data_IF_949698609002
#
_entry.id   IF_949698609002
#
_cell.length_a   1.000
_cell.length_b   1.000
_cell.length_c   1.000
_cell.angle_alpha   90.00
_cell.angle_beta   90.00
_cell.angle_gamma   90.00
#
_symmetry.space_group_name_H-M   'P 1'
#
loop_
_entity.id
_entity.type
_entity.pdbx_description
1 polymer ?
#
# COMPACT_ATOMS: atom_id res chain seq x y z
N UNK A 1 1.22 -36.15 -22.81
CA UNK A 1 2.10 -35.66 -24.27
C UNK A 1 2.32 -34.01 -23.63
N UNK A 2 3.86 -33.90 -22.98
CA UNK A 2 4.39 -32.78 -22.50
C UNK A 2 4.81 -31.94 -23.35
N UNK A 3 4.19 -30.71 -23.57
CA UNK A 3 4.89 -29.63 -24.38
C UNK A 3 5.52 -28.62 -23.55
N UNK A 4 6.85 -28.58 -23.13
CA UNK A 4 7.72 -27.74 -23.38
C UNK A 4 7.85 -26.38 -24.31
N UNK A 5 7.59 -25.51 -23.54
CA UNK A 5 8.00 -23.84 -24.28
C UNK A 5 8.50 -23.29 -23.84
N UNK A 6 9.62 -23.33 -24.50
CA UNK A 6 10.89 -22.40 -24.23
C UNK A 6 10.80 -20.58 -24.12
N UNK A 7 11.52 -20.17 -23.22
CA UNK A 7 11.37 -19.06 -23.21
C UNK A 7 12.41 -18.52 -23.40
N UNK A 8 12.33 -17.39 -24.50
CA UNK A 8 13.70 -16.84 -24.99
C UNK A 8 13.61 -15.40 -24.27
N UNK A 9 14.75 -15.32 -23.67
CA UNK A 9 14.93 -14.16 -22.42
C UNK A 9 15.43 -13.31 -23.70
N UNK A 10 14.67 -11.72 -23.71
CA UNK A 10 14.78 -10.34 -24.30
C UNK A 10 15.96 -9.65 -23.50
N UNK A 11 17.55 -9.50 -24.17
CA UNK A 11 18.54 -8.27 -23.62
C UNK A 11 18.12 -7.26 -24.16
N UNK A 12 18.16 -5.98 -22.98
CA UNK A 12 17.78 -4.69 -22.98
C UNK A 12 19.26 -3.96 -23.76
N UNK A 13 19.80 -3.40 -24.51
CA UNK A 13 21.07 -2.85 -24.33
C UNK A 13 20.87 -0.96 -23.40
N UNK A 14 21.93 -1.15 -22.67
CA UNK A 14 21.88 -0.13 -21.64
C UNK A 14 22.42 0.83 -22.97
N UNK A 15 22.03 1.96 -23.28
CA UNK A 15 23.33 3.32 -23.71
C UNK A 15 23.50 4.33 -22.69
N UNK A 16 24.53 3.98 -22.52
CA UNK A 16 25.60 5.42 -21.85
C UNK A 16 26.08 6.68 -23.08
N UNK A 17 25.56 7.54 -23.12
CA UNK A 17 26.05 8.18 -23.84
C UNK A 17 25.79 9.61 -23.16
N UNK A 18 27.02 10.61 -22.29
CA UNK A 18 27.30 11.85 -22.74
C UNK A 18 27.78 12.42 -23.50
N UNK A 19 26.76 13.51 -24.14
CA UNK A 19 27.75 14.16 -25.14
C UNK A 19 27.83 15.66 -25.30
N UNK A 20 28.36 16.32 -25.24
CA UNK A 20 29.05 17.52 -25.33
C UNK A 20 28.14 18.26 -26.08
N UNK A 21 27.86 19.50 -25.33
CA UNK A 21 26.95 20.58 -26.29
C UNK A 21 28.10 21.68 -26.23
N UNK A 22 28.24 21.45 -27.84
CA UNK A 22 29.23 22.67 -28.57
C UNK A 22 28.58 23.78 -29.76
N UNK A 23 27.62 24.71 -29.25
CA UNK A 23 27.14 24.99 -30.04
C UNK A 23 27.50 26.24 -30.78
N UNK A 24 26.74 25.94 -32.48
CA UNK A 24 26.95 26.97 -33.61
C UNK A 24 27.71 27.06 -34.90
N UNK A 25 27.58 27.03 -35.98
CA UNK A 25 26.50 27.72 -36.61
C UNK A 25 26.18 27.28 -38.34
N UNK A 26 24.73 27.13 -37.87
CA UNK A 26 23.92 26.91 -39.47
C UNK A 26 24.83 26.75 -40.67
N UNK A 27 24.71 25.50 -40.91
CA UNK A 27 25.03 24.84 -42.39
C UNK A 27 24.06 24.48 -42.45
N UNK A 28 23.70 24.92 -43.50
CA UNK A 28 22.55 24.46 -45.09
C UNK A 28 22.65 23.75 -44.93
N UNK A 29 22.88 22.66 -45.39
CA UNK A 29 23.55 21.42 -45.89
C UNK A 29 22.78 19.89 -45.00
N UNK A 30 22.53 20.45 -43.85
CA UNK A 30 21.60 19.37 -42.69
C UNK A 30 19.99 19.01 -43.55
N UNK A 31 19.57 19.99 -44.16
CA UNK A 31 17.90 19.68 -44.51
C UNK A 31 17.95 18.53 -45.08
N UNK A 32 18.83 18.13 -46.29
CA UNK A 32 18.46 16.58 -46.59
C UNK A 32 18.87 15.47 -45.85
N UNK A 33 19.88 15.92 -45.51
CA UNK A 33 20.04 14.61 -43.98
C UNK A 33 19.05 14.54 -43.38
N UNK A 34 18.78 15.04 -42.33
CA UNK A 34 16.85 15.09 -41.92
C UNK A 34 16.06 14.45 -42.58
N UNK A 35 15.63 14.77 -43.55
CA UNK A 35 14.49 14.33 -44.32
C UNK A 35 14.57 12.80 -44.94
N UNK A 36 16.07 12.32 -45.31
CA UNK A 36 16.34 10.72 -45.32
C UNK A 36 16.12 9.81 -43.90
N UNK A 37 17.18 10.40 -42.91
CA UNK A 37 16.34 9.93 -41.56
C UNK A 37 14.69 10.23 -41.36
N UNK A 38 14.07 11.00 -41.70
CA UNK A 38 12.67 11.10 -41.25
C UNK A 38 11.61 9.95 -42.20
N UNK A 39 12.67 9.63 -43.52
CA UNK A 39 11.79 8.46 -44.54
C UNK A 39 12.39 7.46 -43.97
N UNK A 40 13.58 7.21 -43.49
CA UNK A 40 13.74 5.73 -42.85
C UNK A 40 12.56 5.49 -41.60
N UNK A 41 12.94 6.12 -40.31
CA UNK A 41 12.01 6.30 -39.81
C UNK A 41 10.39 5.98 -39.97
N UNK A 42 9.84 6.49 -40.87
CA UNK A 42 8.61 6.20 -41.22
C UNK A 42 8.33 5.35 -41.90
N UNK A 43 9.81 4.12 -42.85
CA UNK A 43 9.45 2.78 -43.84
C UNK A 43 9.34 1.94 -42.36
N UNK A 44 10.33 2.13 -41.27
CA UNK A 44 10.70 1.46 -40.27
C UNK A 44 9.30 1.26 -39.16
N UNK A 45 8.68 2.55 -39.13
CA UNK A 45 6.92 2.36 -38.44
C UNK A 45 5.91 1.50 -39.35
N UNK A 46 6.19 2.03 -40.59
CA UNK A 46 5.31 0.94 -41.32
C UNK A 46 5.38 -0.30 -41.13
N UNK A 47 7.09 -0.69 -41.22
CA UNK A 47 7.41 -2.37 -40.77
C UNK A 47 6.78 -2.93 -39.90
N UNK A 48 7.02 -2.07 -38.94
CA UNK A 48 6.22 -2.32 -37.83
C UNK A 48 5.14 -2.53 -37.63
N UNK A 49 4.02 -1.46 -38.15
CA UNK A 49 2.63 -1.60 -38.22
C UNK A 49 2.38 -2.60 -38.94
N UNK A 50 2.46 -3.08 -40.29
CA UNK A 50 2.73 -4.13 -40.66
C UNK A 50 2.79 -6.12 -39.86
N UNK A 51 4.16 -5.53 -39.03
CA UNK A 51 4.36 -7.33 -37.89
C UNK A 51 3.46 -7.18 -36.88
N UNK A 52 2.80 -5.62 -36.80
CA UNK A 52 1.48 -5.96 -35.22
C UNK A 52 0.45 -6.12 -35.71
N UNK A 53 0.32 -5.94 -37.28
CA UNK A 53 -1.27 -6.29 -37.84
C UNK A 53 -1.15 -7.55 -37.97
N UNK A 54 -0.11 -8.64 -38.56
CA UNK A 54 0.19 -9.64 -38.49
C UNK A 54 -0.21 -10.68 -37.05
N UNK A 55 0.50 -9.49 -35.71
CA UNK A 55 0.42 -10.58 -34.95
C UNK A 55 -1.33 -10.09 -34.14
N UNK A 56 -1.61 -9.14 -34.59
CA UNK A 56 -3.20 -9.53 -34.28
C UNK A 56 -3.76 -9.81 -34.98
N UNK A 57 -3.80 -10.83 -35.85
CA UNK A 57 -4.39 -11.64 -36.85
C UNK A 57 -4.06 -12.95 -36.08
N UNK A 58 -2.97 -13.20 -36.05
CA UNK A 58 -2.55 -14.76 -35.19
C UNK A 58 -3.07 -14.71 -34.00
N UNK A 59 -3.03 -13.91 -33.12
CA UNK A 59 -3.98 -13.72 -31.96
C UNK A 59 -5.92 -14.14 -31.75
N UNK A 60 -6.27 -13.29 -33.15
CA UNK A 60 -7.25 -13.52 -33.36
C UNK A 60 -7.86 -15.04 -33.78
N UNK A 61 -6.97 -15.20 -34.74
CA UNK A 61 -7.40 -17.21 -35.19
C UNK A 61 -7.07 -18.04 -33.74
N UNK A 62 -5.94 -17.80 -32.96
CA UNK A 62 -6.09 -18.33 -31.64
C UNK A 62 -6.74 -18.86 -30.64
N UNK A 63 -7.56 -17.65 -30.77
CA UNK A 63 -8.78 -17.24 -29.59
C UNK A 63 -9.86 -18.02 -30.29
N UNK A 64 -9.99 -17.73 -31.99
CA UNK A 64 -11.23 -18.54 -32.07
C UNK A 64 -10.84 -20.16 -32.12
N UNK A 65 -9.83 -20.61 -32.27
CA UNK A 65 -9.83 -22.34 -32.00
C UNK A 65 -9.32 -22.50 -30.52
N UNK A 66 -9.03 -21.61 -29.41
CA UNK A 66 -8.99 -21.96 -28.19
C UNK A 66 -11.12 -22.51 -28.00
N UNK A 67 -11.45 -21.03 -28.12
CA UNK A 67 -13.18 -20.85 -28.23
C UNK A 67 -13.95 -22.07 -28.70
N UNK A 68 -13.42 -22.61 -29.75
CA UNK A 68 -13.87 -23.99 -30.58
C UNK A 68 -13.47 -24.95 -29.29
N UNK A 69 -12.15 -25.30 -28.57
CA UNK A 69 -11.82 -26.42 -27.96
C UNK A 69 -12.72 -26.47 -26.71
N UNK A 70 -12.97 -24.98 -26.05
CA UNK A 70 -13.71 -25.07 -24.70
C UNK A 70 -15.12 -25.48 -25.09
N UNK A 71 -15.37 -25.26 -26.54
CA UNK A 71 -16.39 -25.35 -26.76
C UNK A 71 -16.90 -27.45 -26.86
N UNK A 72 -15.87 -28.00 -27.21
CA UNK A 72 -15.38 -29.06 -27.51
C UNK A 72 -15.38 -29.93 -26.21
N UNK A 73 -14.65 -29.56 -25.18
CA UNK A 73 -14.32 -29.45 -23.86
C UNK A 73 -16.08 -29.60 -23.20
N UNK A 74 -16.31 -28.94 -23.36
CA UNK A 74 -18.05 -28.76 -22.49
C UNK A 74 -19.07 -29.41 -23.01
N UNK A 75 -18.97 -30.01 -24.16
CA UNK A 75 -19.76 -31.03 -24.73
C UNK A 75 -19.36 -32.47 -24.81
N UNK A 76 -17.62 -32.25 -24.08
CA UNK A 76 -17.60 -34.17 -23.26
C UNK A 76 -18.06 -34.14 -22.27
N UNK A 77 -18.13 -33.09 -22.07
CA UNK A 77 -18.12 -33.11 -20.38
C UNK A 77 -19.81 -33.19 -19.93
N UNK A 78 -20.69 -32.55 -20.92
CA UNK A 78 -22.54 -32.54 -20.84
C UNK A 78 -22.34 -34.02 -20.90
N UNK A 79 -21.50 -34.94 -21.81
CA UNK A 79 -22.26 -35.98 -22.64
C UNK A 79 -21.91 -36.97 -21.49
N UNK A 80 -20.89 -36.79 -20.51
CA UNK A 80 -20.25 -37.65 -19.40
C UNK A 80 -21.38 -37.64 -18.37
N UNK A 81 -21.86 -36.14 -17.89
CA UNK A 81 -22.82 -36.03 -16.97
C UNK A 81 -24.14 -36.91 -17.35
N UNK A 82 -24.59 -37.16 -18.47
CA UNK A 82 -25.81 -37.80 -18.79
C UNK A 82 -25.75 -39.20 -18.95
N UNK A 83 -24.61 -39.89 -19.16
CA UNK A 83 -24.03 -41.26 -19.21
C UNK A 83 -24.01 -41.71 -17.27
N UNK A 84 -23.53 -40.66 -16.42
CA UNK A 84 -23.19 -40.82 -15.08
C UNK A 84 -25.03 -41.25 -15.04
N UNK A 85 -25.58 -40.56 -14.87
CA UNK A 85 -27.49 -40.51 -14.50
C UNK A 85 -28.16 -41.84 -14.94
N UNK A 86 -27.60 -42.53 -15.47
CA UNK A 86 -28.30 -43.66 -16.38
C UNK A 86 -27.49 -44.81 -15.59
N UNK A 87 -26.80 -45.06 -14.70
CA UNK A 87 -26.20 -46.06 -14.01
C UNK A 87 -26.57 -46.34 -12.78
N UNK A 88 -26.96 -45.77 -12.34
CA UNK A 88 -27.83 -45.57 -11.07
C UNK A 88 -29.14 -46.29 -10.49
N UNK A 89 -29.47 -46.90 -11.38
CA UNK A 89 -30.90 -47.79 -11.36
C UNK A 89 -30.48 -49.45 -10.80
N UNK A 90 -29.10 -49.63 -10.52
CA UNK A 90 -28.97 -50.75 -9.52
C UNK A 90 -28.32 -50.77 -8.62
N UNK A 91 -28.50 -50.61 -7.14
CA UNK A 91 -27.47 -50.51 -6.19
C UNK A 91 -28.89 -50.32 -5.09
N UNK A 92 -29.45 -51.41 -4.17
CA UNK A 92 -29.55 -52.05 -3.04
C UNK A 92 -30.80 -51.01 -2.31
N UNK A 93 -31.99 -51.52 -1.67
CA UNK A 93 -32.82 -51.10 -1.14
C UNK A 93 -32.31 -50.61 -0.01
N UNK A 94 -30.98 -51.04 0.96
CA UNK A 94 -30.91 -50.46 2.14
C UNK A 94 -30.24 -49.03 2.05
N UNK A 95 -29.50 -48.24 0.95
CA UNK A 95 -29.07 -47.17 0.84
C UNK A 95 -30.35 -46.30 1.00
N UNK A 96 -31.59 -46.73 0.29
CA UNK A 96 -32.30 -45.23 0.53
C UNK A 96 -32.94 -44.41 1.22
N UNK A 97 -32.71 -45.37 2.27
CA UNK A 97 -33.33 -44.79 3.61
C UNK A 97 -32.00 -44.40 4.31
N UNK A 98 -30.68 -44.92 3.90
CA UNK A 98 -29.92 -43.53 4.52
C UNK A 98 -29.61 -42.51 3.94
N UNK A 99 -29.75 -43.01 2.59
CA UNK A 99 -30.16 -41.19 1.39
C UNK A 99 -31.71 -40.61 1.77
N UNK A 100 -32.46 -40.85 2.08
CA UNK A 100 -33.69 -39.69 2.84
C UNK A 100 -33.25 -39.23 3.60
N UNK A 101 -32.42 -40.07 5.22
CA UNK A 101 -31.98 -39.47 5.94
C UNK A 101 -31.32 -37.90 5.77
N UNK A 102 -29.93 -38.68 4.82
CA UNK A 102 -29.07 -37.10 4.32
C UNK A 102 -29.79 -36.33 3.47
N UNK A 103 -30.69 -36.61 2.82
CA UNK A 103 -30.98 -35.64 2.09
C UNK A 103 -31.86 -34.78 3.19
N UNK A 104 -32.78 -35.51 4.20
CA UNK A 104 -33.92 -34.35 5.07
C UNK A 104 -32.21 -33.62 5.99
N UNK A 105 -31.13 -34.35 6.43
CA UNK A 105 -30.30 -33.89 7.02
C UNK A 105 -29.35 -32.30 6.38
N UNK A 106 -29.77 -32.62 4.70
CA UNK A 106 -29.20 -31.91 4.18
C UNK A 106 -29.73 -30.19 4.36
N UNK A 107 -31.63 -30.35 3.36
CA UNK A 107 -32.33 -29.44 3.82
C UNK A 107 -32.51 -28.55 4.83
N UNK A 108 -32.23 -29.70 6.22
CA UNK A 108 -32.27 -29.01 8.21
C UNK A 108 -31.05 -27.72 7.38
N UNK A 109 -30.13 -28.52 7.32
CA UNK A 109 -28.60 -27.49 7.26
C UNK A 109 -28.24 -26.38 6.36
N UNK A 110 -29.35 -26.67 4.97
CA UNK A 110 -29.48 -25.85 4.07
C UNK A 110 -30.00 -24.30 4.67
N UNK A 111 -31.44 -24.57 5.67
CA UNK A 111 -32.48 -23.78 5.86
C UNK A 111 -31.77 -22.89 7.18
N UNK A 112 -30.84 -23.80 8.31
CA UNK A 112 -30.25 -23.29 8.99
C UNK A 112 -29.03 -21.98 8.72
N UNK A 113 -28.35 -22.78 7.84
CA UNK A 113 -27.75 -21.65 6.69
C UNK A 113 -27.80 -20.84 6.35
N UNK A 114 -28.80 -21.08 6.11
CA UNK A 114 -29.54 -19.85 5.16
C UNK A 114 -30.53 -18.40 6.57
N UNK A 115 -30.71 -19.08 6.91
CA UNK A 115 -31.07 -18.35 8.40
C UNK A 115 -29.73 -17.59 8.99
N UNK A 116 -28.72 -18.03 9.02
CA UNK A 116 -27.56 -17.58 9.97
C UNK A 116 -26.74 -16.62 8.33
N UNK A 117 -26.76 -17.27 7.35
CA UNK A 117 -26.71 -16.11 6.29
C UNK A 117 -27.67 -14.64 6.61
N UNK A 118 -29.12 -14.51 6.75
CA UNK A 118 -29.75 -13.78 7.13
C UNK A 118 -29.32 -12.86 8.56
N UNK A 119 -28.67 -13.71 9.54
CA UNK A 119 -28.47 -13.02 10.75
C UNK A 119 -27.33 -12.46 10.40
N UNK A 120 -26.51 -13.02 9.83
CA UNK A 120 -24.58 -12.54 9.47
C UNK A 120 -25.34 -10.87 8.56
N UNK A 121 -26.12 -11.34 7.79
CA UNK A 121 -26.57 -9.94 6.99
C UNK A 121 -27.28 -8.41 7.75
N UNK A 122 -27.88 -8.73 8.80
CA UNK A 122 -28.53 -7.73 9.32
C UNK A 122 -27.66 -7.63 10.54
N UNK A 123 -26.28 -8.40 11.02
CA UNK A 123 -25.65 -7.61 12.12
C UNK A 123 -24.84 -7.07 11.30
N UNK A 124 -24.28 -7.26 9.68
CA UNK A 124 -23.66 -6.13 8.75
C UNK A 124 -24.17 -5.39 8.91
N UNK A 125 -25.27 -4.93 7.90
CA UNK A 125 -26.00 -3.67 8.28
C UNK A 125 -26.19 -2.68 9.20
N UNK A 126 -26.06 -4.03 10.42
CA UNK A 126 -26.45 -2.76 11.51
C UNK A 126 -24.90 -1.79 11.55
N UNK A 127 -23.98 -3.08 11.86
CA UNK A 127 -22.45 -2.27 11.91
C UNK A 127 -22.56 -1.41 11.03
N UNK A 128 -22.69 -1.37 9.55
CA UNK A 128 -22.61 -0.44 9.01
C UNK A 128 -23.33 0.85 9.08
N UNK A 129 -24.23 0.88 9.57
CA UNK A 129 -25.56 1.79 10.02
C UNK A 129 -24.97 2.48 10.93
N UNK A 130 -24.19 1.96 11.93
CA UNK A 130 -23.51 2.21 12.90
C UNK A 130 -22.34 3.03 13.22
N UNK A 131 -21.59 2.39 12.21
CA UNK A 131 -20.01 3.36 11.44
C UNK A 131 -20.85 4.51 10.74
N UNK A 132 -21.63 4.70 9.77
CA UNK A 132 -22.24 5.44 8.92
C UNK A 132 -22.62 6.91 9.81
N UNK A 133 -23.43 6.19 11.21
CA UNK A 133 -24.18 7.20 12.47
C UNK A 133 -23.07 7.54 13.29
N UNK A 134 -21.89 6.93 13.01
CA UNK A 134 -20.73 7.81 13.72
C UNK A 134 -19.93 8.37 13.18
N UNK A 135 -20.02 8.77 11.34
CA UNK A 135 -19.21 9.59 10.65
C UNK A 135 -19.74 10.37 9.96
N UNK A 136 -21.32 9.72 9.89
CA UNK A 136 -22.41 11.32 9.81
C UNK A 136 -22.27 12.35 11.19
N UNK A 137 -21.82 13.72 11.35
CA UNK A 137 -21.91 14.70 12.32
C UNK A 137 -22.95 14.51 12.30
N UNK A 138 -24.17 14.09 13.72
CA UNK A 138 -25.37 14.28 13.22
C UNK A 138 -25.69 15.80 13.40
N UNK A 139 -26.34 15.72 12.50
CA UNK A 139 -26.20 17.65 11.63
C UNK A 139 -26.04 18.26 12.51
N UNK A 140 -25.57 19.08 12.24
CA UNK A 140 -25.04 21.00 12.21
C UNK A 140 -26.18 21.58 12.25
N UNK A 141 -27.88 20.81 12.25
CA UNK A 141 -28.38 21.78 13.01
C UNK A 141 -28.84 22.04 14.43
N UNK A 142 -27.84 23.59 14.50
CA UNK A 142 -28.11 24.02 15.71
C UNK A 142 -28.64 23.58 16.64
N UNK A 143 -28.55 22.72 17.82
CA UNK A 143 -28.21 22.77 18.93
C UNK A 143 -27.56 23.74 19.36
N UNK A 144 -27.44 24.81 19.39
CA UNK A 144 -27.43 25.63 20.78
C UNK A 144 -27.90 25.33 21.86
N UNK A 145 -26.62 24.46 22.76
CA UNK A 145 -27.11 23.97 24.08
C UNK A 145 -26.14 22.73 24.18
N UNK A 146 -24.85 23.28 25.36
CA UNK A 146 -24.54 22.61 25.82
C UNK A 146 -24.46 21.09 26.05
N UNK A 147 -23.24 20.44 25.62
CA UNK A 147 -22.58 19.49 26.42
C UNK A 147 -22.97 17.85 26.27
N UNK A 148 -22.84 17.88 25.16
CA UNK A 148 -22.35 16.25 24.77
C UNK A 148 -20.88 16.55 23.95
N UNK A 149 -19.73 16.93 24.37
CA UNK A 149 -18.36 17.31 23.74
C UNK A 149 -18.03 16.08 23.57
N UNK A 150 -18.45 15.06 22.76
CA UNK A 150 -18.37 13.87 22.10
C UNK A 150 -16.66 13.78 22.28
N UNK A 151 -15.67 13.28 23.05
CA UNK A 151 -14.44 13.06 22.90
C UNK A 151 -13.70 13.14 22.24
N UNK A 152 -13.19 13.91 21.38
CA UNK A 152 -12.79 14.52 20.13
C UNK A 152 -11.27 13.80 20.45
N UNK A 153 -10.89 13.35 22.02
CA UNK A 153 -9.37 12.97 22.09
C UNK A 153 -9.49 11.11 22.07
N UNK A 154 -10.56 10.85 22.22
CA UNK A 154 -10.86 9.50 21.86
C UNK A 154 -11.01 9.07 20.67
N UNK A 155 -11.55 9.44 19.82
CA UNK A 155 -11.43 9.66 18.38
C UNK A 155 -10.57 9.94 17.30
N UNK A 156 -9.46 10.81 18.52
CA UNK A 156 -8.33 10.91 17.83
C UNK A 156 -6.76 9.41 18.18
N UNK A 157 -7.24 9.02 19.20
CA UNK A 157 -6.69 7.98 19.82
C UNK A 157 -7.15 6.62 19.31
N UNK A 158 -8.18 6.62 18.70
CA UNK A 158 -9.04 5.66 17.92
C UNK A 158 -8.19 5.63 16.35
N UNK A 159 -8.40 6.87 15.72
CA UNK A 159 -7.84 7.09 14.17
C UNK A 159 -5.75 6.96 14.78
N UNK A 160 -4.91 7.51 15.84
CA UNK A 160 -3.66 7.22 15.67
C UNK A 160 -3.71 5.21 16.30
N UNK A 161 -4.25 4.53 16.94
CA UNK A 161 -4.47 3.02 16.88
C UNK A 161 -4.45 2.49 15.50
N UNK A 162 -5.56 2.44 14.76
CA UNK A 162 -5.73 2.29 13.44
C UNK A 162 -4.34 2.47 12.44
N UNK A 163 -4.21 3.65 12.57
CA UNK A 163 -2.57 4.31 11.98
C UNK A 163 -1.42 2.87 12.01
N UNK A 164 -1.70 2.85 13.67
CA UNK A 164 -0.23 2.09 14.17
C UNK A 164 -0.31 0.46 13.54
N UNK A 165 -1.86 0.20 13.32
CA UNK A 165 -2.30 -1.26 12.99
C UNK A 165 -1.57 -1.34 11.57
N UNK A 166 -2.52 -0.38 10.98
CA UNK A 166 -2.02 -0.03 9.55
C UNK A 166 -0.31 -0.76 8.87
N UNK A 167 0.31 0.36 10.68
CA UNK A 167 1.97 0.56 9.77
C UNK A 167 2.42 -0.79 9.94
N UNK A 168 2.09 -1.70 10.68
CA UNK A 168 2.20 -2.68 11.37
C UNK A 168 2.36 -4.04 10.25
N UNK A 169 0.99 -3.81 9.62
CA UNK A 169 0.40 -4.51 8.61
C UNK A 169 1.15 -5.08 7.26
N UNK A 170 1.66 -6.69 7.56
CA UNK A 170 2.39 -7.12 6.24
C UNK A 170 1.96 -7.08 4.93
N UNK A 171 2.03 -6.40 4.21
CA UNK A 171 1.43 -6.05 2.57
C UNK A 171 2.62 -6.68 1.59
N UNK A 172 1.67 -7.49 0.41
CA UNK A 172 2.23 -7.77 -0.51
C UNK A 172 2.55 -6.39 -1.52
N UNK A 173 3.96 -6.43 -2.33
CA UNK A 173 4.24 -5.18 -3.08
C UNK A 173 3.78 -5.39 -4.41
N UNK A 174 3.68 -4.27 -4.77
CA UNK A 174 2.19 -3.93 -6.02
C UNK A 174 3.03 -4.87 -7.44
N UNK A 175 4.48 -4.58 -7.59
CA UNK A 175 4.98 -4.96 -8.82
C UNK A 175 4.84 -6.84 -9.05
N UNK A 176 4.03 -7.47 -7.96
CA UNK A 176 4.25 -8.64 -8.32
C UNK A 176 5.33 -9.84 -8.36
N UNK A 177 6.58 -9.28 -7.94
CA UNK A 177 7.76 -9.70 -7.78
C UNK A 177 8.50 -10.97 -7.23
N UNK A 178 7.28 -10.57 -5.93
CA UNK A 178 7.59 -11.51 -4.61
C UNK A 178 7.14 -12.70 -5.18
N UNK A 179 8.50 -13.89 -5.17
CA UNK A 179 7.64 -15.05 -5.30
C UNK A 179 8.03 -16.15 -4.00
N UNK A 180 7.33 -17.44 -3.48
CA UNK A 180 7.57 -18.31 -2.99
C UNK A 180 8.77 -18.80 -2.90
N UNK A 181 9.19 -18.73 -1.51
CA UNK A 181 11.16 -19.26 -1.01
C UNK A 181 10.89 -20.87 -1.40
N UNK A 182 9.49 -21.56 -1.47
CA UNK A 182 9.44 -22.68 -1.92
C UNK A 182 9.19 -23.27 -2.80
N UNK A 183 8.06 -22.71 -3.72
CA UNK A 183 7.62 -23.05 -5.08
C UNK A 183 8.36 -22.09 -6.37
N UNK A 184 9.25 -20.76 -5.64
CA UNK A 184 9.00 -19.89 -6.77
C UNK A 184 7.89 -19.40 -7.49
N UNK A 185 6.91 -19.95 -6.91
CA UNK A 185 5.57 -18.47 -7.95
C UNK A 185 5.55 -17.78 -7.70
N UNK A 186 4.76 -16.63 -8.30
CA UNK A 186 4.45 -15.13 -7.91
C UNK A 186 3.39 -15.28 -6.66
N UNK A 187 3.61 -14.53 -5.69
CA UNK A 187 2.33 -14.68 -4.48
C UNK A 187 1.28 -14.11 -4.85
N UNK A 188 -0.19 -14.28 -4.49
CA UNK A 188 -1.23 -13.67 -5.06
C UNK A 188 -1.86 -12.74 -3.57
N UNK A 189 -2.47 -11.75 -4.08
CA UNK A 189 -3.38 -11.58 -2.29
C UNK A 189 -4.08 -12.70 -1.89
N UNK A 190 -4.52 -13.01 -0.63
CA UNK A 190 -5.26 -14.21 0.50
C UNK A 190 -4.98 -15.46 -0.24
N UNK A 191 -4.01 -15.96 -1.00
CA UNK A 191 -3.25 -17.28 -1.53
C UNK A 191 -1.75 -16.83 -0.65
N UNK A 192 -1.02 -16.24 -0.42
CA UNK A 192 -0.24 -16.46 0.93
C UNK A 192 -0.35 -15.49 2.08
N UNK A 193 0.57 -15.70 3.16
CA UNK A 193 0.27 -16.02 4.28
C UNK A 193 1.62 -15.32 5.03
N UNK A 194 1.77 -14.66 6.22
CA UNK A 194 2.42 -13.81 6.17
C UNK A 194 3.53 -14.68 7.92
N UNK A 195 4.37 -14.37 8.07
CA UNK A 195 4.71 -15.37 9.21
C UNK A 195 5.39 -13.91 10.38
N UNK A 196 5.29 -14.03 11.30
CA UNK A 196 5.34 -13.52 12.57
C UNK A 196 6.83 -12.14 12.25
N UNK A 197 7.92 -12.93 11.38
CA UNK A 197 9.22 -12.31 10.66
C UNK A 197 9.06 -11.29 9.62
N UNK A 198 7.36 -11.23 9.43
CA UNK A 198 7.46 -10.75 7.86
C UNK A 198 7.42 -11.17 6.70
N UNK A 199 8.16 -12.18 6.78
CA UNK A 199 8.27 -13.47 5.71
C UNK A 199 7.24 -14.11 5.02
N UNK A 200 7.37 -14.04 3.42
CA UNK A 200 5.80 -14.33 2.65
C UNK A 200 5.92 -15.89 2.39
N UNK A 201 4.70 -16.58 2.54
CA UNK A 201 5.07 -18.03 1.82
C UNK A 201 3.73 -18.28 1.01
N UNK A 202 3.26 -19.16 0.27
CA UNK A 202 2.22 -19.31 -0.26
C UNK A 202 1.41 -20.28 0.49
N UNK A 203 -0.18 -20.24 0.28
CA UNK A 203 -1.13 -21.48 0.69
C UNK A 203 -0.82 -22.37 0.78
N UNK A 204 -0.21 -22.54 -0.30
CA UNK A 204 -0.07 -24.93 -0.64
C UNK A 204 1.17 -25.07 -0.12
N UNK A 205 2.62 -24.03 0.44
CA UNK A 205 3.85 -24.20 0.59
C UNK A 205 3.53 -24.68 2.25
N UNK A 206 2.93 -23.81 2.82
CA UNK A 206 2.58 -23.26 4.36
C UNK A 206 2.10 -25.18 5.17
N UNK A 207 1.14 -25.57 4.67
CA UNK A 207 0.86 -27.29 5.09
C UNK A 207 2.13 -28.14 5.03
N UNK A 208 2.91 -28.05 3.72
CA UNK A 208 4.13 -28.78 3.32
C UNK A 208 5.23 -28.65 4.44
N UNK A 209 5.40 -27.53 4.76
CA UNK A 209 6.73 -27.28 6.44
C UNK A 209 5.85 -26.86 7.20
N UNK A 210 4.89 -27.20 7.49
CA UNK A 210 4.18 -27.78 9.32
C UNK A 210 3.98 -29.14 9.27
N UNK A 211 4.31 -30.12 8.56
CA UNK A 211 3.84 -32.05 8.41
C UNK A 211 4.48 -32.10 9.89
N UNK A 212 5.51 -31.49 10.16
CA UNK A 212 6.23 -32.54 11.33
C UNK A 212 6.25 -31.66 12.86
N UNK A 213 6.21 -30.55 13.03
CA UNK A 213 5.84 -29.81 14.17
C UNK A 213 4.00 -29.49 14.43
N UNK A 214 3.94 -29.95 15.43
CA UNK A 214 2.32 -30.26 15.91
C UNK A 214 2.00 -28.78 16.17
N UNK A 215 2.87 -28.06 16.60
CA UNK A 215 2.05 -26.52 17.00
C UNK A 215 3.10 -25.85 16.12
N UNK A 216 3.76 -25.51 15.69
CA UNK A 216 5.21 -24.10 15.33
C UNK A 216 5.60 -24.32 14.13
N UNK A 217 5.68 -23.40 13.07
CA UNK A 217 6.13 -23.26 11.79
C UNK A 217 7.41 -22.68 11.74
N UNK A 218 8.62 -23.18 11.23
CA UNK A 218 9.94 -22.53 11.45
C UNK A 218 9.65 -21.85 9.76
N UNK A 219 10.09 -20.03 9.90
CA UNK A 219 10.28 -19.64 8.48
C UNK A 219 11.41 -20.42 7.25
N UNK A 220 11.42 -20.62 6.18
CA UNK A 220 11.38 -20.89 5.48
C UNK A 220 13.66 -20.05 4.73
N UNK A 221 13.10 -18.59 5.18
CA UNK A 221 14.25 -17.38 5.01
C UNK A 221 15.16 -17.20 6.32
N UNK A 222 14.29 -17.03 7.45
CA UNK A 222 15.03 -16.66 8.37
C UNK A 222 15.44 -18.13 9.78
N UNK A 223 14.57 -19.00 9.53
CA UNK A 223 14.37 -19.91 10.18
C UNK A 223 13.66 -19.45 11.84
N UNK A 224 13.07 -18.22 12.12
CA UNK A 224 12.43 -18.12 12.95
C UNK A 224 11.54 -19.20 13.29
N UNK A 225 10.74 -19.20 14.40
CA UNK A 225 9.64 -20.16 14.91
C UNK A 225 8.41 -18.84 14.85
N UNK A 226 7.48 -19.54 14.61
CA UNK A 226 6.15 -18.89 14.31
C UNK A 226 4.90 -19.58 14.44
N UNK A 227 4.40 -19.62 15.68
CA UNK A 227 2.83 -20.14 16.19
C UNK A 227 1.80 -20.09 15.05
N UNK A 228 1.12 -21.66 15.20
CA UNK A 228 0.47 -21.12 13.47
C UNK A 228 -0.49 -20.64 13.81
N UNK A 229 -1.73 -20.08 14.58
CA UNK A 229 -2.26 -19.44 15.04
C UNK A 229 -1.99 -18.01 14.27
N UNK A 230 -0.87 -17.84 14.47
CA UNK A 230 0.07 -15.91 14.66
C UNK A 230 0.52 -16.07 13.08
N UNK A 231 0.06 -17.16 12.12
CA UNK A 231 -0.07 -17.03 10.64
C UNK A 231 -0.73 -16.19 10.02
N UNK A 232 -0.61 -14.94 9.53
CA UNK A 232 -1.63 -14.01 9.08
C UNK A 232 -1.74 -13.75 7.62
N UNK A 233 -2.95 -14.33 7.16
CA UNK A 233 -3.23 -14.25 5.70
C UNK A 233 -2.81 -12.57 4.84
N UNK A 234 -2.21 -12.80 4.41
CA UNK A 234 -1.80 -11.64 3.60
C UNK A 234 -3.26 -10.47 2.33
N UNK A 235 -4.24 -10.02 2.75
CA UNK A 235 -5.12 -9.10 1.91
C UNK A 235 -4.68 -7.85 1.60
N UNK A 236 -4.09 -6.72 1.75
CA UNK A 236 -3.39 -5.49 1.05
C UNK A 236 -2.48 -5.73 0.19
N UNK A 237 -2.34 -4.68 -0.67
CA UNK A 237 -0.71 -4.35 -1.26
C UNK A 237 -0.51 -2.77 -0.55
N UNK A 238 0.50 -3.11 -0.82
CA UNK A 238 1.60 -2.10 -0.21
C UNK A 238 0.77 -0.49 -0.91
N UNK A 239 0.32 -0.44 -2.51
CA UNK A 239 -0.56 0.68 -2.68
C UNK A 239 -1.86 0.86 -1.98
N UNK A 240 -2.85 0.02 -1.54
CA UNK A 240 -3.51 -0.06 -0.70
C UNK A 240 -3.75 0.30 0.94
N UNK A 241 -2.51 -0.35 1.24
CA UNK A 241 -2.32 0.60 2.68
C UNK A 241 -2.10 2.06 2.65
N UNK A 242 -1.18 2.13 1.62
CA UNK A 242 -0.87 3.75 1.70
C UNK A 242 -2.33 4.34 1.28
N UNK A 243 -3.34 4.09 0.42
CA UNK A 243 -4.36 4.95 0.52
C UNK A 243 -5.37 5.05 1.88
N UNK A 244 -5.18 3.38 2.67
CA UNK A 244 -6.36 3.78 3.49
C UNK A 244 -5.42 4.65 4.70
N UNK A 245 -3.86 4.49 4.92
CA UNK A 245 -3.46 5.21 5.59
C UNK A 245 -3.65 7.07 5.44
N UNK A 246 -3.61 7.36 3.68
CA UNK A 246 -4.09 8.40 3.66
C UNK A 246 -5.25 8.86 4.03
N UNK A 247 -6.70 8.49 4.08
CA UNK A 247 -7.82 7.72 4.75
C UNK A 247 -7.72 8.10 6.11
N UNK A 248 -6.96 7.60 6.63
CA UNK A 248 -7.21 7.67 7.96
C UNK A 248 -6.31 9.53 8.57
N UNK A 249 -5.36 9.52 7.78
CA UNK A 249 -4.96 11.16 7.83
C UNK A 249 -6.00 11.99 7.33
N UNK A 250 -6.83 11.90 6.57
CA UNK A 250 -7.90 12.66 5.98
C UNK A 250 -8.52 13.24 6.92
N UNK A 251 -9.02 11.99 7.73
CA UNK A 251 -9.95 11.77 8.95
C UNK A 251 -9.64 12.49 9.99
N UNK A 252 -8.15 12.32 10.60
CA UNK A 252 -7.53 13.21 11.58
C UNK A 252 -7.90 14.39 11.34
N UNK A 253 -7.28 14.97 9.77
CA UNK A 253 -7.39 16.52 9.80
C UNK A 253 -9.22 16.99 9.67
N UNK A 254 -9.77 16.21 9.74
CA UNK A 254 -11.70 16.77 10.12
C UNK A 254 -12.01 16.95 11.72
N UNK A 255 -10.93 16.14 12.54
CA UNK A 255 -11.64 15.76 13.58
C UNK A 255 -10.70 17.10 14.44
N UNK A 256 -9.52 17.23 14.07
CA UNK A 256 -8.63 18.61 14.20
C UNK A 256 -8.83 19.69 14.20
N UNK A 257 -9.77 20.52 14.69
CA UNK A 257 -10.35 21.93 14.31
C UNK A 257 -9.50 22.62 15.14
N UNK A 258 -8.71 22.09 16.33
CA UNK A 258 -7.61 23.19 16.59
C UNK A 258 -6.57 24.08 16.14
N UNK A 259 -6.44 23.65 14.70
CA UNK A 259 -6.49 24.96 13.85
C UNK A 259 -7.45 26.14 13.08
N UNK A 260 -8.58 25.87 12.93
CA UNK A 260 -9.36 26.99 12.48
C UNK A 260 -9.73 28.08 13.55
N UNK A 261 -9.82 27.79 14.99
CA UNK A 261 -10.15 28.61 15.95
C UNK A 261 -9.20 29.44 16.20
N UNK A 262 -7.57 29.20 15.65
CA UNK A 262 -6.59 29.94 15.84
C UNK A 262 -5.87 30.85 14.82
N UNK A 263 -6.74 30.45 13.33
CA UNK A 263 -6.13 31.62 12.19
C UNK A 263 -6.95 32.52 11.30
N UNK A 264 -8.52 31.87 12.18
CA UNK A 264 -9.71 32.68 11.72
C UNK A 264 -9.87 34.05 12.10
N UNK A 265 -9.29 34.66 13.38
CA UNK A 265 -9.21 35.37 14.23
C UNK A 265 -7.86 36.62 13.86
N UNK A 266 -7.12 36.18 13.56
CA UNK A 266 -5.41 37.04 13.18
C UNK A 266 -5.48 37.37 11.65
N UNK A 267 -5.87 36.31 10.76
CA UNK A 267 -6.24 36.43 9.32
C UNK A 267 -6.79 38.15 8.85
N UNK A 268 -7.46 38.78 9.69
CA UNK A 268 -8.72 39.42 9.11
C UNK A 268 -8.22 40.76 9.40
N UNK A 269 -7.04 40.57 10.62
CA UNK A 269 -6.49 41.91 10.88
C UNK A 269 -5.22 42.44 10.17
N UNK A 270 -4.89 41.31 9.44
CA UNK A 270 -3.50 41.79 8.51
C UNK A 270 -3.85 42.21 7.31
N UNK A 271 -4.37 43.84 7.25
CA UNK A 271 -4.56 44.44 5.92
C UNK A 271 -3.37 45.03 5.92
N UNK A 272 -2.34 44.27 5.55
CA UNK A 272 -0.97 44.38 4.88
C UNK A 272 -0.72 45.87 4.62
N UNK A 273 -0.14 46.61 5.24
CA UNK A 273 0.65 47.77 4.62
C UNK A 273 1.16 47.81 3.52
N UNK A 274 0.05 48.22 2.83
CA UNK A 274 0.40 48.16 1.10
C UNK A 274 1.22 49.42 0.93
N UNK A 275 2.67 49.05 0.76
CA UNK A 275 3.80 50.44 0.98
C UNK A 275 4.33 50.64 -0.56
N UNK A 276 3.13 51.44 -0.52
CA UNK A 276 2.72 52.23 -2.31
C UNK A 276 3.43 53.48 -1.69
N UNK A 277 4.95 53.58 -0.88
CA UNK A 277 5.75 55.17 -0.95
C UNK A 277 6.79 54.49 -1.44
N UNK A 278 6.61 55.14 -2.61
CA UNK A 278 7.61 55.52 -3.71
C UNK A 278 8.90 56.15 -2.73
N UNK A 279 9.80 54.89 -2.73
CA UNK A 279 11.62 56.03 -2.54
C UNK A 279 12.52 54.51 -3.34
N UNK A 280 13.08 55.76 -4.43
CA UNK A 280 14.32 55.36 -5.19
C UNK A 280 14.98 55.07 -3.96
N UNK A 281 16.00 54.17 -3.86
CA UNK A 281 17.10 53.81 -2.82
C UNK A 281 18.03 52.70 -3.55
N UNK A 282 18.81 53.06 -4.57
CA UNK A 282 20.60 52.05 -4.58
C UNK A 282 20.90 52.32 -3.71
N UNK A 283 21.11 50.96 -3.57
CA UNK A 283 22.43 50.28 -2.53
C UNK A 283 23.13 48.57 -3.37
N UNK A 284 24.11 48.48 -3.78
CA UNK A 284 24.47 47.47 -3.95
C UNK A 284 24.79 46.60 -2.50
N UNK A 285 24.86 45.52 -2.30
CA UNK A 285 25.26 45.08 -0.89
C UNK A 285 25.67 43.38 -1.36
N UNK A 286 26.84 42.89 -2.14
CA UNK A 286 27.19 41.42 -2.53
C UNK A 286 27.82 41.20 -1.03
N UNK A 287 26.86 40.17 -0.49
CA UNK A 287 27.04 39.24 0.61
C UNK A 287 27.28 37.87 0.04
N UNK A 288 28.60 37.42 -0.10
CA UNK A 288 28.71 36.03 -0.19
C UNK A 288 28.78 35.01 1.19
N UNK A 289 27.43 34.13 0.55
CA UNK A 289 27.26 32.79 1.92
C UNK A 289 28.10 31.92 1.07
N UNK A 290 29.23 31.98 1.52
CA UNK A 290 29.98 30.80 2.03
C UNK A 290 29.22 29.49 2.53
N UNK A 291 28.70 28.26 1.88
CA UNK A 291 28.25 27.49 2.09
C UNK A 291 29.46 26.45 2.68
N UNK A 292 29.37 25.70 3.62
CA UNK A 292 30.72 24.93 4.55
C UNK A 292 30.22 23.48 3.34
N UNK A 293 31.33 23.04 2.68
CA UNK A 293 31.93 22.08 2.01
C UNK A 293 31.69 21.03 3.24
N UNK A 294 30.80 19.96 3.00
CA UNK A 294 30.68 18.55 3.18
C UNK A 294 32.04 17.99 3.35
N UNK A 295 32.70 17.72 4.53
CA UNK A 295 34.29 16.77 4.47
C UNK A 295 33.57 15.15 3.87
N UNK A 296 34.32 14.69 2.72
CA UNK A 296 34.23 13.23 2.49
C UNK A 296 35.29 12.79 3.97
N UNK A 297 34.08 11.82 4.49
CA UNK A 297 34.99 10.82 5.50
C UNK A 297 34.96 9.71 4.95
N UNK A 298 35.87 9.65 3.72
CA UNK A 298 36.44 7.86 3.59
C UNK A 298 37.26 7.16 4.80
N UNK A 299 36.48 6.38 5.25
CA UNK A 299 36.69 5.03 6.10
C UNK A 299 36.90 3.66 5.74
N UNK A 300 37.64 3.27 5.47
CA UNK A 300 38.13 2.38 4.90
C UNK A 300 37.89 1.53 6.48
N UNK A 301 37.74 0.41 6.52
CA UNK A 301 37.75 -0.38 7.85
C UNK A 301 37.83 -1.73 7.02
N UNK A 302 39.48 -1.97 7.54
CA UNK A 302 40.11 -3.42 7.54
C UNK A 302 39.16 -4.49 8.25
N UNK A 303 39.09 -5.48 8.44
CA UNK A 303 39.17 -6.40 9.23
C UNK A 303 40.04 -6.98 10.29
N UNK A 304 40.15 -7.33 11.55
CA UNK A 304 40.82 -7.77 12.30
C UNK A 304 39.80 -8.62 13.79
N UNK A 305 40.26 -9.79 13.20
CA UNK A 305 40.17 -10.55 14.88
C UNK A 305 40.60 -10.03 16.09
N UNK A 306 39.78 -10.87 17.09
CA UNK A 306 40.67 -11.41 18.12
C UNK A 306 40.42 -9.93 19.66
N UNK A 307 40.05 -10.86 20.70
CA UNK A 307 40.58 -10.62 22.32
C UNK A 307 39.43 -9.32 22.43
N UNK A 308 38.93 -9.98 23.77
CA UNK A 308 38.54 -9.72 24.96
C UNK A 308 38.68 -8.76 25.80
N UNK A 309 37.67 -7.64 26.18
CA UNK A 309 37.95 -6.14 26.42
C UNK A 309 36.63 -6.17 27.76
N UNK A 310 36.85 -6.02 28.68
CA UNK A 310 35.88 -5.85 29.92
C UNK A 310 34.53 -5.12 29.75
N UNK A 311 33.07 -4.86 30.62
CA UNK A 311 32.37 -4.21 29.94
C UNK A 311 32.53 -2.70 30.51
N UNK A 312 32.41 -1.31 29.55
CA UNK A 312 32.18 -0.97 29.60
C UNK A 312 31.17 -0.39 30.14
N UNK A 313 30.97 0.47 31.37
CA UNK A 313 29.56 0.87 31.79
C UNK A 313 28.83 2.03 31.56
N UNK A 314 28.10 2.07 31.49
CA UNK A 314 26.68 2.87 30.92
C UNK A 314 27.01 4.22 31.17
N UNK A 315 27.06 5.32 30.61
CA UNK A 315 26.99 6.72 30.47
C UNK A 315 25.59 7.24 31.49
N UNK A 316 25.41 6.98 32.83
CA UNK A 316 24.24 7.63 33.42
C UNK A 316 24.14 8.96 33.11
N UNK A 317 23.69 9.67 32.20
CA UNK A 317 23.50 10.91 32.12
C UNK A 317 21.86 11.61 32.48
N UNK A 318 21.09 11.27 33.35
CA UNK A 318 19.99 11.66 33.72
C UNK A 318 20.26 13.24 33.98
N UNK A 319 19.42 13.66 32.70
CA UNK A 319 19.28 15.19 32.77
C UNK A 319 17.85 14.91 33.13
N UNK A 320 17.24 16.16 34.42
CA UNK A 320 16.65 16.12 35.22
C UNK A 320 15.49 16.64 33.87
N UNK A 321 14.27 16.32 33.43
CA UNK A 321 13.62 16.86 32.57
C UNK A 321 12.89 18.57 33.14
N UNK A 322 12.95 18.86 34.46
CA UNK A 322 12.95 19.92 35.03
C UNK A 322 12.97 21.39 34.56
N UNK A 323 14.50 21.04 34.25
CA UNK A 323 14.58 22.58 33.08
C UNK A 323 14.43 22.72 31.59
N UNK A 324 13.63 22.42 31.14
CA UNK A 324 12.62 22.59 29.76
C UNK A 324 12.95 23.93 29.21
N UNK A 325 13.29 24.52 28.25
CA UNK A 325 13.39 25.81 27.73
C UNK A 325 12.15 26.05 27.31
N UNK A 326 10.87 25.64 27.73
CA UNK A 326 9.72 25.94 27.84
C UNK A 326 8.92 27.31 28.42
N UNK A 327 9.24 26.36 29.89
CA UNK A 327 9.26 27.47 31.14
C UNK A 327 9.76 28.96 30.96
N UNK A 328 11.07 29.24 30.54
CA UNK A 328 11.34 30.48 30.54
C UNK A 328 11.20 31.01 28.77
N UNK A 329 10.72 30.27 27.89
CA UNK A 329 10.07 30.81 27.25
C UNK A 329 8.59 31.15 27.31
N UNK A 330 8.11 30.47 28.44
CA UNK A 330 6.44 31.06 28.56
C UNK A 330 6.24 32.09 29.37
N UNK A 331 7.53 32.38 30.27
CA UNK A 331 7.63 33.54 31.12
C UNK A 331 7.96 34.67 30.23
N UNK A 332 8.50 34.79 29.27
CA UNK A 332 8.77 35.67 28.15
C UNK A 332 7.89 36.13 27.44
N UNK A 333 7.10 35.08 27.05
CA UNK A 333 5.76 35.68 26.19
C UNK A 333 4.53 36.29 27.51
N UNK A 334 4.87 36.06 28.50
CA UNK A 334 3.98 36.87 29.53
C UNK A 334 4.26 37.96 29.63
N UNK A 335 5.60 38.25 30.01
CA UNK A 335 6.23 39.38 30.35
C UNK A 335 6.36 40.54 28.90
N UNK A 336 5.64 40.17 27.75
CA UNK A 336 5.48 40.88 26.76
C UNK A 336 4.28 41.45 26.29
N UNK A 337 2.99 40.36 26.99
CA UNK A 337 2.37 40.42 27.11
C UNK A 337 0.90 41.62 28.13
N UNK A 338 1.84 41.26 29.07
CA UNK A 338 1.49 42.66 30.42
C UNK A 338 2.58 44.08 29.62
N UNK A 339 3.49 44.14 29.02
CA UNK A 339 3.79 45.20 28.40
C UNK A 339 2.84 45.57 27.37
N UNK A 340 2.91 45.16 26.53
CA UNK A 340 1.45 45.67 25.40
C UNK A 340 0.40 45.79 26.19
N UNK A 341 -0.50 45.47 26.87
CA UNK A 341 -1.52 45.72 27.95
C UNK A 341 -1.46 46.85 28.83
N UNK A 342 -0.16 46.97 29.21
CA UNK A 342 0.02 48.68 29.98
C UNK A 342 0.30 49.82 28.94
N UNK A 343 0.97 49.44 27.86
CA UNK A 343 1.04 50.31 26.38
C UNK A 343 -0.18 50.38 26.37
N UNK A 344 -1.62 49.73 26.21
CA UNK A 344 -3.05 49.93 25.85
C UNK A 344 -3.73 51.35 26.94
N UNK A 345 -3.56 50.76 28.35
CA UNK A 345 -3.99 51.58 29.35
C UNK A 345 -3.48 52.99 29.49
N UNK A 346 -1.79 53.86 29.33
CA UNK A 346 -1.29 54.66 28.74
C UNK A 346 -1.88 55.41 27.38
#
# INVERSE_FOLDING_TARGET
MRVTRSATNKTTPRSEEENSINEDPWSEHDSDSLLTVIEDHLKNAQSELSKFKLQVEILRNEKRDLETELANVNALISRENMRKKSSRLSKTTKDADSEHELRSRIEELETENQKQKKYIAKLKKKALQDEVDDLLPKNSGKLKGKDVEVDSEHRMRKLLRCFSDLMMLTTLQDDLTQECPICFEKLQLKQCSAMQCQHLVCDECLPKISKEADDTVKCPECRDPTDRDDVEKVYMTEQQRWDELLRVARDWVKIDHRGEEETSEEEAEEEFIDDKTSSEVSSEGVNEFKSPQHTAFDVHSPCGDGDDHPPTSSPTNSRLFSESPTKEKRRRLEQLAEERANKRKR
#
